data_IF_003266634071
#
_entry.id   IF_003266634071
#
_cell.length_a   1.000
_cell.length_b   1.000
_cell.length_c   1.000
_cell.angle_alpha   90.00
_cell.angle_beta   90.00
_cell.angle_gamma   90.00
#
_symmetry.space_group_name_H-M   'P 1'
#
loop_
_entity.id
_entity.type
_entity.pdbx_description
1 polymer ?
#
# COMPACT_ATOMS: atom_id res chain seq x y z
N UNK A 1 -49.57 50.69 48.04
CA UNK A 1 -48.82 49.50 48.02
C UNK A 1 -49.08 48.58 46.28
N UNK A 2 -48.06 49.77 45.52
CA UNK A 2 -47.87 49.15 44.07
C UNK A 2 -46.51 47.95 44.09
N UNK A 3 -46.91 46.90 43.39
CA UNK A 3 -45.91 46.30 43.16
C UNK A 3 -45.32 46.53 41.12
N UNK A 4 -44.09 46.64 41.52
CA UNK A 4 -43.72 47.22 39.81
C UNK A 4 -43.36 45.70 39.17
N UNK A 5 -43.67 45.01 37.76
CA UNK A 5 -43.21 43.82 37.20
C UNK A 5 -42.66 44.20 36.29
N UNK A 6 -41.00 43.83 36.66
CA UNK A 6 -40.03 44.39 35.97
C UNK A 6 -39.81 43.24 34.38
N UNK A 7 -39.95 43.59 33.72
CA UNK A 7 -39.89 43.02 32.28
C UNK A 7 -38.78 42.77 31.44
N UNK A 8 -38.07 41.53 31.49
CA UNK A 8 -36.55 41.17 31.41
C UNK A 8 -36.54 41.15 29.64
N UNK A 9 -36.71 42.16 28.93
CA UNK A 9 -36.35 41.86 27.26
C UNK A 9 -35.16 41.07 26.79
N UNK A 10 -35.37 39.79 26.18
CA UNK A 10 -34.20 39.32 25.73
C UNK A 10 -33.72 40.35 24.32
N UNK A 11 -32.87 40.99 24.39
CA UNK A 11 -32.22 41.26 23.20
C UNK A 11 -31.42 40.82 22.30
N UNK A 12 -32.28 39.84 21.35
CA UNK A 12 -31.66 39.16 20.14
C UNK A 12 -30.19 40.67 19.20
N UNK A 13 -29.22 40.21 19.84
CA UNK A 13 -28.17 41.11 18.68
C UNK A 13 -27.59 40.23 17.51
N UNK A 14 -28.47 40.56 16.46
CA UNK A 14 -28.28 40.61 15.11
C UNK A 14 -26.85 40.96 14.60
N UNK A 15 -25.70 40.33 14.50
CA UNK A 15 -24.99 41.27 14.45
C UNK A 15 -24.99 40.74 12.73
N UNK A 16 -25.12 41.74 11.74
CA UNK A 16 -25.03 41.61 10.28
C UNK A 16 -23.73 41.98 9.95
N UNK A 17 -22.17 41.04 10.05
CA UNK A 17 -21.97 41.63 9.51
C UNK A 17 -21.49 41.15 7.98
N UNK A 18 -21.03 42.32 6.90
CA UNK A 18 -20.68 41.82 5.59
C UNK A 18 -19.80 41.92 5.74
N UNK A 19 -19.25 40.34 5.44
CA UNK A 19 -17.86 39.59 4.81
C UNK A 19 -17.80 40.12 3.55
N UNK A 20 -17.25 40.79 2.81
CA UNK A 20 -16.25 41.72 1.62
C UNK A 20 -15.84 40.45 1.24
N UNK A 21 -16.51 40.14 -0.01
CA UNK A 21 -16.38 39.15 -0.38
C UNK A 21 -14.74 39.55 -1.46
N UNK A 22 -13.92 38.99 -1.24
CA UNK A 22 -12.37 39.10 -1.55
C UNK A 22 -12.13 38.09 -2.35
N UNK A 23 -11.95 37.82 -3.72
CA UNK A 23 -11.97 36.87 -4.92
C UNK A 23 -11.47 35.70 -4.84
N UNK A 24 -10.62 35.13 -4.13
CA UNK A 24 -9.54 34.48 -3.85
C UNK A 24 -10.77 32.84 -4.67
N UNK A 25 -10.25 32.57 -5.56
CA UNK A 25 -10.82 31.37 -6.06
C UNK A 25 -9.63 30.19 -6.09
N UNK A 26 -9.89 29.81 -4.64
CA UNK A 26 -8.84 28.79 -4.31
C UNK A 26 -9.86 27.71 -4.20
N UNK A 27 -10.40 26.68 -5.37
CA UNK A 27 -11.15 25.91 -5.36
C UNK A 27 -10.66 24.58 -4.49
N UNK A 28 -10.96 24.93 -2.89
CA UNK A 28 -11.57 23.87 -2.60
C UNK A 28 -12.89 23.04 -2.27
N UNK A 29 -12.04 21.76 -3.81
CA UNK A 29 -12.60 20.81 -3.63
C UNK A 29 -13.13 19.95 -2.14
N UNK A 30 -14.78 20.19 -1.70
CA UNK A 30 -14.83 19.28 -0.40
C UNK A 30 -15.50 18.00 -1.46
N UNK A 31 -14.36 17.12 -0.95
CA UNK A 31 -15.07 15.77 -0.96
C UNK A 31 -15.62 15.11 -0.24
N UNK A 32 -17.19 15.17 -0.71
CA UNK A 32 -18.51 14.22 -0.35
C UNK A 32 -17.70 13.05 0.11
N UNK A 33 -17.45 12.46 1.23
CA UNK A 33 -17.43 10.70 1.28
C UNK A 33 -18.58 9.98 1.19
N UNK A 34 -19.23 9.50 -0.24
CA UNK A 34 -20.24 8.71 0.05
C UNK A 34 -19.75 6.88 0.66
N UNK A 35 -19.19 6.90 0.97
CA UNK A 35 -18.70 5.34 1.76
C UNK A 35 -17.36 6.11 2.65
N UNK A 36 -17.81 5.72 4.03
CA UNK A 36 -16.43 6.06 5.17
C UNK A 36 -15.68 4.12 5.10
N UNK A 37 -14.55 4.91 5.05
CA UNK A 37 -13.22 4.02 4.42
C UNK A 37 -12.51 3.67 3.31
N UNK A 38 -12.60 4.70 2.38
CA UNK A 38 -12.07 4.40 0.79
C UNK A 38 -11.65 6.18 0.68
N UNK A 39 -11.25 6.77 1.26
CA UNK A 39 -10.06 7.44 1.02
C UNK A 39 -9.01 7.12 0.89
N UNK A 40 -8.53 7.53 -0.11
CA UNK A 40 -6.94 7.70 -0.78
C UNK A 40 -7.15 8.81 -1.19
N UNK A 41 -6.14 9.72 -0.24
CA UNK A 41 -5.68 10.89 -1.48
C UNK A 41 -4.81 11.00 -2.46
N UNK A 42 -5.28 11.12 -3.36
CA UNK A 42 -4.83 10.58 -4.89
C UNK A 42 -3.73 11.60 -5.12
N UNK A 43 -2.86 12.61 -4.01
CA UNK A 43 -1.62 13.48 -3.86
C UNK A 43 -0.56 12.06 -3.11
N UNK A 44 -1.50 11.09 -2.79
CA UNK A 44 0.09 10.28 -1.42
C UNK A 44 -0.60 8.19 -2.03
N UNK A 45 -0.42 8.65 -3.30
CA UNK A 45 -0.44 7.23 -4.23
C UNK A 45 0.91 6.95 -4.14
N UNK A 46 1.04 5.22 -4.73
CA UNK A 46 2.30 5.18 -5.52
C UNK A 46 2.57 5.35 -6.92
N UNK A 47 3.74 5.94 -7.18
CA UNK A 47 3.40 6.01 -8.58
C UNK A 47 3.57 4.60 -9.57
N UNK A 48 3.57 4.91 -10.65
CA UNK A 48 3.13 3.30 -12.04
C UNK A 48 5.00 3.02 -12.13
N UNK A 49 4.94 1.79 -11.77
CA UNK A 49 6.20 1.22 -12.34
C UNK A 49 6.13 0.36 -13.49
N UNK A 50 4.81 0.32 -13.88
CA UNK A 50 5.29 -0.73 -15.15
C UNK A 50 5.61 0.14 -16.06
N UNK A 51 6.16 -0.67 -16.96
CA UNK A 51 7.34 -0.39 -18.39
C UNK A 51 8.61 0.08 -17.77
N UNK A 52 9.29 0.05 -16.33
CA UNK A 52 10.20 0.42 -15.97
C UNK A 52 11.25 -1.39 -15.61
N UNK A 53 12.20 -1.16 -15.26
CA UNK A 53 13.03 -2.42 -15.29
C UNK A 53 12.95 -2.20 -13.76
N UNK A 54 12.69 -3.26 -13.13
CA UNK A 54 12.70 -4.21 -11.74
C UNK A 54 14.39 -3.35 -10.85
N UNK A 55 14.25 -2.49 -9.82
CA UNK A 55 15.49 -1.72 -9.37
C UNK A 55 16.62 -3.04 -8.86
N UNK A 56 17.86 -2.80 -9.29
CA UNK A 56 18.86 -3.55 -8.66
C UNK A 56 19.00 -3.33 -7.35
N UNK A 57 18.60 -3.67 -6.52
CA UNK A 57 18.99 -3.60 -4.98
C UNK A 57 19.16 -5.07 -4.75
N UNK A 58 20.29 -4.55 -2.98
CA UNK A 58 20.48 -5.49 -2.19
C UNK A 58 19.69 -5.24 -1.43
N UNK A 59 19.35 -6.56 -0.73
CA UNK A 59 18.67 -6.58 0.39
C UNK A 59 19.12 -7.36 1.47
N UNK A 60 18.25 -8.12 2.79
CA UNK A 60 18.86 -8.67 3.16
C UNK A 60 18.00 -10.19 3.78
N UNK A 61 18.70 -11.23 3.56
CA UNK A 61 17.65 -12.10 4.60
C UNK A 61 17.68 -11.99 5.66
N UNK A 62 16.89 -12.79 6.57
CA UNK A 62 16.33 -13.31 7.55
C UNK A 62 18.06 -13.54 8.18
N UNK A 63 18.91 -14.07 7.91
CA UNK A 63 20.13 -14.50 8.74
C UNK A 63 21.06 -13.92 8.22
N UNK A 64 20.68 -12.27 7.50
CA UNK A 64 21.24 -10.68 7.49
C UNK A 64 22.44 -11.02 6.87
N UNK A 65 22.07 -12.25 5.74
CA UNK A 65 23.09 -11.90 4.47
C UNK A 65 22.15 -11.03 3.20
N UNK A 66 23.64 -10.24 2.62
CA UNK A 66 22.88 -9.44 1.59
C UNK A 66 22.54 -10.62 0.07
N UNK A 67 21.09 -10.37 -0.23
CA UNK A 67 20.88 -11.20 -1.60
C UNK A 67 20.49 -9.77 -2.42
N UNK A 68 20.68 -10.42 -3.33
CA UNK A 68 20.51 -9.19 -4.59
C UNK A 68 19.23 -9.56 -5.43
N UNK A 69 18.42 -8.34 -5.28
CA UNK A 69 17.14 -8.59 -5.69
C UNK A 69 17.08 -8.87 -7.42
N UNK A 70 16.72 -9.54 -8.21
CA UNK A 70 16.55 -9.41 -9.63
C UNK A 70 16.62 -10.62 -10.21
N UNK A 71 16.64 -11.17 -11.54
CA UNK A 71 15.60 -12.20 -11.90
C UNK A 71 17.14 -13.09 -12.46
N UNK A 72 16.36 -14.64 -12.12
CA UNK A 72 16.92 -15.88 -12.21
C UNK A 72 16.95 -16.36 -13.79
N UNK A 73 15.65 -15.37 -14.33
CA UNK A 73 15.34 -15.59 -15.94
C UNK A 73 13.83 -16.40 -15.29
N UNK A 74 13.67 -16.56 -14.69
CA UNK A 74 12.07 -16.85 -14.11
C UNK A 74 11.09 -15.54 -14.08
N UNK A 75 9.85 -15.11 -14.53
CA UNK A 75 8.96 -14.44 -14.18
C UNK A 75 8.95 -14.59 -12.04
N UNK A 76 8.38 -13.04 -12.16
CA UNK A 76 8.57 -13.07 -10.61
C UNK A 76 7.38 -12.18 -10.24
N UNK A 77 7.03 -12.47 -8.62
CA UNK A 77 5.66 -12.13 -8.37
C UNK A 77 6.56 -10.94 -6.97
N UNK A 78 6.80 -10.02 -7.00
CA UNK A 78 7.39 -9.37 -5.77
C UNK A 78 6.36 -8.28 -4.94
N UNK A 79 5.96 -8.74 -3.74
CA UNK A 79 4.81 -8.50 -3.05
C UNK A 79 5.67 -7.08 -1.23
N UNK A 80 5.62 -5.98 -1.31
CA UNK A 80 6.04 -5.40 -0.33
C UNK A 80 4.59 -5.30 0.37
N UNK A 81 5.25 -5.67 2.06
CA UNK A 81 4.27 -6.02 3.17
C UNK A 81 4.99 -5.50 4.76
N UNK A 82 4.04 -5.40 5.24
CA UNK A 82 4.67 -5.60 6.86
C UNK A 82 3.37 -6.04 7.36
N UNK A 83 3.83 -6.86 8.92
CA UNK A 83 3.06 -7.38 9.93
C UNK A 83 2.06 -6.53 10.32
N UNK A 84 2.22 -4.81 10.89
CA UNK A 84 1.25 -4.59 11.31
C UNK A 84 0.02 -3.55 10.19
N UNK A 85 0.16 -3.97 8.64
CA UNK A 85 -0.63 -3.54 7.79
C UNK A 85 -1.99 -4.85 7.45
N UNK A 86 -3.20 -4.61 8.10
CA UNK A 86 -4.49 -5.10 7.70
C UNK A 86 -4.94 -5.72 6.53
N UNK A 87 -4.40 -5.16 5.49
CA UNK A 87 -4.30 -5.59 4.02
C UNK A 87 -3.97 -6.45 4.01
N UNK A 88 -2.18 -6.33 3.76
CA UNK A 88 -1.20 -6.94 3.60
C UNK A 88 -1.29 -8.40 4.36
N UNK A 89 -1.46 -8.39 5.71
CA UNK A 89 -1.93 -9.81 6.50
C UNK A 89 -3.15 -10.82 5.95
N UNK A 90 -4.18 -10.25 4.75
CA UNK A 90 -5.09 -11.01 4.61
C UNK A 90 -4.70 -11.84 3.10
N UNK A 91 -3.74 -10.54 2.35
CA UNK A 91 -3.27 -10.92 0.99
C UNK A 91 -2.18 -12.05 1.00
N UNK A 92 -1.43 -12.31 1.77
CA UNK A 92 -0.10 -13.10 2.36
C UNK A 92 -0.61 -14.25 2.19
N UNK A 93 -2.06 -15.34 2.63
CA UNK A 93 -3.02 -16.56 2.69
C UNK A 93 -3.17 -16.69 1.25
N UNK A 94 -3.13 -15.52 0.26
CA UNK A 94 -3.84 -15.73 -1.20
C UNK A 94 -2.49 -16.05 -1.96
N UNK A 95 -1.51 -15.47 -1.33
CA UNK A 95 0.25 -15.51 -2.04
C UNK A 95 0.67 -16.91 -1.56
N UNK A 96 0.87 -17.29 -0.48
CA UNK A 96 0.84 -18.67 -0.55
C UNK A 96 0.41 -20.02 -1.04
N UNK A 97 -0.82 -19.51 -1.19
CA UNK A 97 -1.87 -20.82 -1.93
C UNK A 97 -1.85 -20.41 -3.33
N UNK A 98 -1.41 -19.35 -4.42
CA UNK A 98 -1.04 -19.43 -5.44
C UNK A 98 0.35 -19.74 -5.36
N UNK A 99 1.40 -19.88 -4.99
CA UNK A 99 3.05 -19.92 -4.86
C UNK A 99 2.98 -21.53 -5.17
N UNK A 100 2.54 -21.93 -3.89
CA UNK A 100 2.42 -23.68 -3.98
C UNK A 100 1.56 -23.99 -4.85
N UNK A 101 0.53 -23.40 -5.46
CA UNK A 101 0.29 -23.80 -6.78
C UNK A 101 1.06 -24.08 -8.34
N UNK A 102 1.85 -23.24 -8.42
CA UNK A 102 2.71 -22.69 -9.60
C UNK A 102 3.80 -22.98 -9.35
N UNK A 103 4.38 -22.98 -7.95
CA UNK A 103 5.56 -23.75 -7.77
C UNK A 103 6.67 -23.15 -8.86
N UNK A 104 7.68 -24.09 -8.91
CA UNK A 104 8.80 -23.09 -9.71
C UNK A 104 8.68 -22.04 -10.71
N UNK A 105 7.77 -22.52 -11.61
CA UNK A 105 7.54 -21.40 -12.37
C UNK A 105 7.57 -20.45 -12.61
N UNK A 106 7.30 -19.76 -11.27
CA UNK A 106 6.97 -18.03 -10.73
C UNK A 106 8.05 -18.16 -9.45
N UNK A 107 8.86 -16.84 -9.13
CA UNK A 107 9.82 -16.72 -8.27
C UNK A 107 8.45 -15.85 -7.40
N UNK A 108 8.21 -16.58 -5.98
CA UNK A 108 8.05 -15.17 -5.07
C UNK A 108 9.04 -14.70 -4.50
N UNK A 109 9.01 -13.10 -4.12
CA UNK A 109 9.51 -12.40 -3.12
C UNK A 109 8.76 -11.97 -1.89
N UNK A 110 8.73 -11.88 -1.18
CA UNK A 110 8.24 -11.24 -0.09
C UNK A 110 9.17 -10.37 0.54
N UNK A 111 8.97 -9.05 0.11
CA UNK A 111 9.91 -7.71 0.92
C UNK A 111 9.53 -7.16 1.95
N UNK A 112 10.08 -7.15 3.07
CA UNK A 112 9.45 -6.37 4.41
C UNK A 112 10.29 -4.71 4.91
N UNK A 113 9.97 -3.56 4.74
CA UNK A 113 11.02 -2.50 4.80
C UNK A 113 10.40 -2.18 6.48
N UNK A 114 9.63 -3.01 7.04
CA UNK A 114 9.23 -2.62 8.98
C UNK A 114 9.86 -3.27 9.82
N UNK A 115 9.37 -4.76 9.85
CA UNK A 115 9.71 -5.44 11.06
C UNK A 115 10.87 -6.06 10.97
N UNK A 116 11.07 -6.84 12.12
CA UNK A 116 12.31 -7.13 11.91
C UNK A 116 12.54 -9.01 11.55
N UNK A 117 13.38 -9.72 11.15
CA UNK A 117 13.64 -10.85 10.59
C UNK A 117 12.18 -12.06 11.36
N UNK A 118 12.50 -11.65 12.95
CA UNK A 118 11.85 -12.72 13.38
C UNK A 118 10.41 -12.70 12.90
N UNK A 119 9.79 -11.72 13.45
CA UNK A 119 8.42 -10.85 13.28
C UNK A 119 8.05 -11.34 11.88
N UNK A 120 8.60 -11.06 10.88
CA UNK A 120 8.74 -11.30 9.39
C UNK A 120 8.17 -12.55 9.36
N UNK A 121 9.25 -13.74 9.53
CA UNK A 121 9.26 -14.97 9.59
C UNK A 121 7.90 -15.63 10.20
N UNK A 122 7.89 -14.98 11.41
CA UNK A 122 6.57 -15.67 12.39
C UNK A 122 5.36 -14.89 11.67
N UNK A 123 5.06 -13.92 10.99
CA UNK A 123 4.50 -13.38 11.01
C UNK A 123 3.39 -14.11 9.63
N UNK A 124 4.58 -14.35 8.66
CA UNK A 124 4.40 -15.16 7.16
C UNK A 124 4.10 -16.44 7.54
N UNK A 125 4.92 -17.32 8.12
CA UNK A 125 4.45 -18.77 8.60
C UNK A 125 3.23 -19.22 8.86
N UNK A 126 2.83 -18.17 10.17
CA UNK A 126 1.03 -18.80 10.59
C UNK A 126 0.00 -18.19 9.43
N UNK A 127 0.75 -17.69 8.15
CA UNK A 127 0.10 -17.80 6.73
C UNK A 127 -0.12 -18.40 5.71
N UNK A 128 0.86 -19.61 6.27
CA UNK A 128 1.62 -20.56 4.97
C UNK A 128 2.38 -19.82 4.32
N UNK A 129 3.47 -19.05 4.52
CA UNK A 129 4.10 -18.15 3.50
C UNK A 129 5.41 -18.85 4.14
N UNK A 130 6.43 -19.68 2.84
CA UNK A 130 7.34 -20.39 2.84
C UNK A 130 8.17 -20.25 1.63
N UNK A 131 7.78 -18.94 0.52
CA UNK A 131 8.68 -18.09 -0.42
C UNK A 131 9.60 -17.49 0.25
N UNK A 132 10.34 -16.77 -0.79
CA UNK A 132 11.52 -16.24 -0.21
C UNK A 132 11.22 -14.43 0.19
N UNK A 133 12.01 -14.55 1.65
CA UNK A 133 11.26 -13.34 2.18
C UNK A 133 12.63 -12.71 2.57
N UNK A 134 12.73 -11.50 2.27
CA UNK A 134 13.98 -10.41 2.31
C UNK A 134 13.81 -9.07 2.99
N UNK A 135 14.43 -8.55 3.80
CA UNK A 135 14.48 -7.27 4.46
C UNK A 135 14.76 -5.93 3.47
N UNK A 136 13.53 -5.11 3.53
CA UNK A 136 14.28 -3.61 2.59
C UNK A 136 14.60 -2.80 4.14
N UNK A 137 15.10 -2.59 5.30
CA UNK A 137 15.38 -1.96 6.52
C UNK A 137 15.88 -0.52 5.95
N UNK A 138 16.99 -0.42 4.97
CA UNK A 138 17.87 0.89 4.38
C UNK A 138 16.43 1.84 3.22
N UNK A 139 15.51 1.09 3.07
CA UNK A 139 14.31 1.55 2.16
C UNK A 139 14.74 1.61 0.77
N UNK A 140 15.57 0.66 0.42
CA UNK A 140 16.06 0.96 -0.72
C UNK A 140 15.32 0.89 -2.40
N UNK A 141 14.47 -0.41 -2.10
CA UNK A 141 13.53 -0.19 -2.91
C UNK A 141 12.44 -0.07 -2.98
N UNK A 142 12.21 0.64 -1.48
CA UNK A 142 10.85 1.53 -1.43
C UNK A 142 11.28 3.26 -2.17
N UNK A 143 12.57 3.21 -1.97
CA UNK A 143 12.82 4.76 -2.29
C UNK A 143 13.17 4.47 -4.01
N UNK A 144 13.54 3.73 -4.63
CA UNK A 144 13.53 3.17 -5.69
C UNK A 144 12.57 3.28 -6.46
N UNK A 145 11.40 2.88 -6.44
CA UNK A 145 10.39 2.74 -6.58
C UNK A 145 9.09 3.82 -6.58
N UNK A 146 9.81 4.73 -5.63
CA UNK A 146 8.49 5.48 -5.25
C UNK A 146 7.60 5.26 -4.23
N UNK A 147 7.45 3.86 -3.11
CA UNK A 147 6.62 3.18 -2.26
C UNK A 147 6.02 4.10 -1.19
N UNK A 148 5.01 4.32 -0.95
CA UNK A 148 4.64 5.18 -0.12
C UNK A 148 3.28 4.40 0.53
N UNK A 149 2.48 3.79 -0.09
CA UNK A 149 1.47 3.08 0.50
C UNK A 149 1.68 1.34 0.34
N UNK A 150 1.09 0.47 1.54
CA UNK A 150 1.20 -0.79 1.35
C UNK A 150 -0.11 -1.31 1.84
N UNK A 151 -0.35 -2.60 0.68
CA UNK A 151 1.15 -3.58 0.22
C UNK A 151 0.78 -3.11 -1.30
N UNK A 152 2.32 -3.33 -1.68
CA UNK A 152 2.13 -3.11 -3.64
C UNK A 152 2.89 -4.49 -4.02
N UNK A 153 2.38 -4.86 -4.90
CA UNK A 153 2.40 -6.40 -5.70
C UNK A 153 3.33 -5.97 -7.08
N UNK A 154 4.40 -6.13 -7.44
CA UNK A 154 5.11 -6.04 -8.65
C UNK A 154 4.96 -7.66 -9.23
N UNK A 155 4.61 -7.23 -10.50
CA UNK A 155 4.64 -8.69 -11.64
C UNK A 155 6.15 -8.51 -12.58
N UNK A 156 6.88 -9.39 -12.26
CA UNK A 156 8.09 -9.13 -13.04
C UNK A 156 8.63 -9.98 -14.28
N UNK A 157 8.55 -9.58 -15.68
CA UNK A 157 8.97 -10.64 -16.64
C UNK A 157 10.04 -11.34 -16.70
N UNK A 158 10.20 -12.61 -16.65
CA UNK A 158 11.54 -12.98 -16.94
C UNK A 158 12.94 -12.50 -17.36
N UNK A 159 12.74 -11.42 -18.01
CA UNK A 159 13.76 -10.49 -18.79
C UNK A 159 14.38 -9.16 -17.68
N UNK A 160 13.15 -9.39 -16.30
CA UNK A 160 13.57 -8.12 -15.46
C UNK A 160 12.25 -7.03 -15.53
N UNK A 161 11.68 -7.17 -16.46
CA UNK A 161 10.93 -5.82 -16.67
C UNK A 161 9.53 -6.25 -15.70
N UNK A 162 9.17 -4.99 -14.95
CA UNK A 162 7.89 -4.69 -14.45
C UNK A 162 6.55 -4.36 -15.76
N UNK A 163 6.01 -5.88 -15.29
CA UNK A 163 5.09 -6.06 -16.50
C UNK A 163 3.38 -5.33 -15.92
N UNK A 164 3.54 -5.35 -14.71
CA UNK A 164 2.12 -5.16 -13.55
C UNK A 164 2.44 -4.52 -12.11
N UNK A 165 1.71 -3.66 -11.39
CA UNK A 165 1.84 -2.95 -10.47
C UNK A 165 0.23 -2.79 -9.87
N UNK A 166 0.09 -3.66 -8.69
CA UNK A 166 -0.78 -3.39 -7.92
C UNK A 166 -0.72 -3.36 -6.24
N UNK A 167 -2.07 -2.41 -5.92
CA UNK A 167 -2.25 -3.00 -4.52
C UNK A 167 -2.65 -3.50 -3.93
N UNK A 168 -3.31 -3.60 -3.40
CA UNK A 168 -4.64 -5.15 -2.47
C UNK A 168 -5.20 -5.65 -3.47
N UNK A 169 -4.55 -7.46 -3.00
CA UNK A 169 -5.27 -8.10 -3.95
C UNK A 169 -5.67 -9.26 -3.69
N UNK A 170 -6.92 -9.56 -4.35
CA UNK A 170 -7.95 -10.63 -3.86
C UNK A 170 -6.92 -12.13 -4.37
N UNK A 171 -7.24 -13.21 -4.11
CA UNK A 171 -7.05 -14.21 -4.71
C UNK A 171 -7.14 -14.88 -5.99
N UNK A 172 -8.19 -14.18 -6.75
CA UNK A 172 -8.84 -14.37 -8.09
C UNK A 172 -8.20 -13.43 -9.18
N UNK A 173 -7.50 -12.12 -8.65
CA UNK A 173 -6.51 -10.90 -9.38
C UNK A 173 -5.23 -11.45 -9.46
N UNK A 174 -5.38 -12.07 -8.41
CA UNK A 174 -3.65 -12.54 -7.92
C UNK A 174 -3.32 -13.83 -9.06
N UNK A 175 -4.35 -14.65 -8.94
CA UNK A 175 -4.36 -15.95 -10.02
C UNK A 175 -4.44 -15.15 -11.64
N UNK A 176 -5.29 -14.05 -11.99
CA UNK A 176 -5.36 -13.83 -13.52
C UNK A 176 -3.76 -12.70 -13.21
N UNK A 177 -2.94 -12.20 -12.58
CA UNK A 177 -1.87 -11.81 -13.12
C UNK A 177 -0.68 -12.21 -13.18
N UNK A 178 -0.61 -13.69 -12.38
CA UNK A 178 0.16 -14.53 -12.39
C UNK A 178 -0.17 -15.45 -13.91
N UNK A 179 -1.01 -15.48 -14.22
CA UNK A 179 -1.74 -16.32 -15.51
C UNK A 179 -1.00 -15.53 -16.75
N UNK A 180 -1.91 -14.46 -16.62
CA UNK A 180 -0.71 -13.18 -17.53
C UNK A 180 0.61 -13.20 -17.56
N UNK A 181 1.50 -13.21 -16.61
CA UNK A 181 3.37 -13.22 -16.52
C UNK A 181 3.89 -14.47 -16.80
N UNK A 182 2.87 -15.85 -16.99
CA UNK A 182 3.26 -16.74 -17.76
C UNK A 182 2.68 -17.32 -19.27
N UNK A 183 2.05 -16.30 -19.96
CA UNK A 183 1.47 -15.98 -21.18
C UNK A 183 2.53 -16.24 -21.99
#
# INVERSE_FOLDING_TARGET
>A
MLAAVGAVGAGVLIWSGTIADDGGDEGGQVIVLDQPGEYVDPAISNPPNSGDPLPDVELTDGDGASVRLGTDGRPMVVNLWYSNCPPCARELTYFAAVESDVGDDVRFVGVNPLDDADEMHDFAGERGVDYELLLDHDGKLDEALGIVQYPVTLFVSADGQIVGQEGPLNEAELRQHVAELLA
#
